data_IF_950754606217
#
_entry.id   IF_950754606217
#
_cell.length_a   1.000
_cell.length_b   1.000
_cell.length_c   1.000
_cell.angle_alpha   90.00
_cell.angle_beta   90.00
_cell.angle_gamma   90.00
#
_symmetry.space_group_name_H-M   'P 1'
#
loop_
_entity.id
_entity.type
_entity.pdbx_description
1 polymer ?
#
# COMPACT_ATOMS: atom_id res chain seq x y z
N UNK A 1 -16.10 -17.72 -52.29
CA UNK A 1 -15.24 -15.87 -51.75
C UNK A 1 -15.20 -15.64 -50.81
N UNK A 2 -14.23 -16.18 -49.83
CA UNK A 2 -14.37 -16.01 -48.28
C UNK A 2 -13.20 -14.62 -48.05
N UNK A 3 -13.27 -13.80 -47.35
CA UNK A 3 -12.88 -12.39 -46.82
C UNK A 3 -12.98 -13.17 -45.33
N UNK A 4 -11.56 -13.60 -45.12
CA UNK A 4 -10.96 -13.39 -43.82
C UNK A 4 -10.72 -11.71 -43.27
N UNK A 5 -11.38 -12.16 -41.67
CA UNK A 5 -11.28 -10.63 -40.91
C UNK A 5 -10.39 -10.72 -39.91
N UNK A 6 -9.07 -10.48 -40.30
CA UNK A 6 -7.96 -10.73 -38.97
C UNK A 6 -8.10 -9.78 -38.12
N UNK A 7 -8.50 -10.01 -37.15
CA UNK A 7 -8.82 -9.36 -35.71
C UNK A 7 -7.64 -8.98 -35.00
N UNK A 8 -6.94 -7.83 -35.35
CA UNK A 8 -5.85 -7.36 -34.27
C UNK A 8 -5.95 -7.05 -32.79
N UNK A 9 -5.73 -8.09 -32.23
CA UNK A 9 -5.56 -8.29 -30.63
C UNK A 9 -4.57 -6.85 -30.51
N UNK A 10 -5.65 -5.45 -30.27
CA UNK A 10 -4.86 -4.67 -29.29
C UNK A 10 -4.58 -4.83 -27.79
N UNK A 11 -2.86 -5.07 -27.68
CA UNK A 11 -2.45 -5.43 -25.98
C UNK A 11 -2.90 -4.26 -24.94
N UNK A 12 -3.44 -5.12 -24.38
CA UNK A 12 -4.03 -4.85 -22.56
C UNK A 12 -3.01 -3.93 -22.28
N UNK A 13 -3.89 -3.21 -21.42
CA UNK A 13 -3.13 -1.39 -20.83
C UNK A 13 -2.12 -1.87 -20.10
N UNK A 14 -2.04 -3.24 -19.33
CA UNK A 14 -1.09 -3.40 -18.25
C UNK A 14 0.60 -3.59 -18.79
N UNK A 15 0.41 -4.25 -20.48
CA UNK A 15 1.72 -4.46 -20.99
C UNK A 15 2.51 -3.24 -21.67
N UNK A 16 1.78 -1.77 -21.96
CA UNK A 16 2.31 -0.96 -22.07
C UNK A 16 2.70 0.31 -21.10
N UNK A 17 2.03 0.00 -19.91
CA UNK A 17 3.02 0.57 -18.51
C UNK A 17 3.93 -0.06 -18.15
N UNK A 18 4.04 -1.52 -18.09
CA UNK A 18 5.20 -2.39 -17.57
C UNK A 18 6.57 -2.02 -18.82
N UNK A 19 6.10 -1.72 -20.34
CA UNK A 19 7.05 -1.38 -21.11
C UNK A 19 7.84 0.29 -20.97
N UNK A 20 6.69 0.86 -20.10
CA UNK A 20 7.47 2.44 -19.46
C UNK A 20 8.25 1.96 -18.21
N UNK A 21 8.43 1.23 -17.95
CA UNK A 21 9.03 1.21 -16.38
C UNK A 21 10.31 0.84 -17.07
N UNK A 22 10.37 -0.26 -17.67
CA UNK A 22 11.84 -0.90 -18.82
C UNK A 22 12.20 0.09 -19.19
N UNK A 23 12.81 1.20 -18.88
CA UNK A 23 13.91 2.08 -20.01
C UNK A 23 15.00 1.51 -21.61
N UNK A 24 14.01 2.16 -22.33
CA UNK A 24 14.82 1.94 -23.55
C UNK A 24 16.66 2.03 -23.71
N UNK A 25 17.17 1.03 -22.73
CA UNK A 25 18.90 0.88 -23.25
C UNK A 25 19.25 -0.23 -23.70
N UNK A 26 20.53 -0.23 -24.23
CA UNK A 26 20.88 -1.31 -24.69
C UNK A 26 21.07 -2.21 -24.07
N UNK A 27 19.96 -3.67 -23.75
CA UNK A 27 19.90 -4.18 -22.60
C UNK A 27 20.98 -5.74 -22.81
N UNK A 28 21.71 -6.21 -21.58
CA UNK A 28 22.36 -7.16 -21.84
C UNK A 28 21.55 -8.23 -22.00
N UNK A 29 22.07 -9.46 -22.15
CA UNK A 29 21.02 -10.85 -22.23
C UNK A 29 20.57 -10.82 -21.11
N UNK A 30 21.36 -10.54 -19.86
CA UNK A 30 20.81 -10.92 -18.85
C UNK A 30 19.72 -10.01 -17.99
N UNK A 31 19.56 -8.74 -18.75
CA UNK A 31 18.44 -7.73 -18.14
C UNK A 31 17.08 -8.35 -19.11
N UNK A 32 16.91 -9.08 -20.46
CA UNK A 32 16.44 -9.47 -21.65
C UNK A 32 15.58 -10.46 -19.67
N UNK A 33 16.20 -11.43 -20.07
CA UNK A 33 15.63 -12.18 -18.51
C UNK A 33 14.81 -11.82 -17.76
N UNK A 34 15.55 -10.90 -17.00
CA UNK A 34 15.00 -9.98 -15.67
C UNK A 34 13.85 -9.68 -16.34
N UNK A 35 13.82 -9.03 -17.55
CA UNK A 35 12.40 -8.05 -17.88
C UNK A 35 11.60 -9.44 -18.57
N UNK A 36 11.76 -10.49 -18.21
CA UNK A 36 10.36 -11.85 -19.25
C UNK A 36 9.95 -11.86 -17.94
N UNK A 37 10.76 -12.65 -17.00
CA UNK A 37 10.68 -12.69 -15.45
C UNK A 37 9.53 -11.78 -15.36
N UNK A 38 9.65 -10.49 -14.62
CA UNK A 38 9.25 -9.42 -14.07
C UNK A 38 7.19 -9.26 -15.41
N UNK A 39 7.52 -9.60 -16.41
CA UNK A 39 6.51 -9.60 -17.19
C UNK A 39 5.66 -10.88 -16.27
N UNK A 40 6.03 -11.76 -16.43
CA UNK A 40 5.71 -13.47 -15.61
C UNK A 40 4.91 -12.99 -14.38
N UNK A 41 5.76 -12.11 -13.47
CA UNK A 41 5.32 -11.71 -12.23
C UNK A 41 3.74 -10.76 -12.51
N UNK A 42 3.63 -9.82 -13.50
CA UNK A 42 2.45 -9.05 -14.11
C UNK A 42 0.97 -10.46 -14.43
N UNK A 43 1.52 -11.15 -15.05
CA UNK A 43 0.48 -12.33 -15.77
C UNK A 43 0.03 -12.98 -14.40
N UNK A 44 0.52 -12.70 -13.17
CA UNK A 44 0.52 -13.83 -11.98
C UNK A 44 0.45 -12.21 -11.23
N UNK A 45 -0.71 -11.39 -11.59
CA UNK A 45 -1.39 -10.38 -10.48
C UNK A 45 -0.52 -10.08 -9.34
N UNK A 46 0.64 -10.10 -9.29
CA UNK A 46 1.82 -9.30 -8.22
C UNK A 46 1.58 -7.88 -8.23
N UNK A 47 1.45 -7.16 -7.45
CA UNK A 47 1.24 -5.97 -6.93
C UNK A 47 2.20 -4.91 -8.12
N UNK A 48 1.89 -3.76 -8.64
CA UNK A 48 2.43 -2.99 -9.31
C UNK A 48 4.05 -2.49 -8.81
N UNK A 49 3.25 -2.37 -7.29
CA UNK A 49 4.76 -2.00 -6.27
C UNK A 49 5.93 -3.02 -5.78
N UNK A 50 5.47 -4.39 -5.83
CA UNK A 50 6.23 -5.22 -5.42
C UNK A 50 7.00 -5.31 -7.09
N UNK A 51 6.39 -5.20 -8.39
CA UNK A 51 7.08 -5.15 -9.56
C UNK A 51 8.05 -4.06 -9.26
N UNK A 52 7.61 -2.95 -9.18
CA UNK A 52 8.72 -1.93 -9.41
C UNK A 52 9.77 -1.90 -8.45
N UNK A 53 9.88 -2.55 -6.92
CA UNK A 53 10.91 -2.73 -6.06
C UNK A 53 11.98 -3.86 -6.65
N UNK A 54 11.37 -4.58 -7.35
CA UNK A 54 11.87 -6.01 -8.01
C UNK A 54 12.64 -5.32 -9.10
N UNK A 55 12.11 -4.83 -9.72
CA UNK A 55 12.87 -4.20 -11.25
C UNK A 55 14.47 -3.19 -10.84
N UNK A 56 14.07 -2.50 -9.51
CA UNK A 56 15.36 -1.75 -9.43
C UNK A 56 16.09 -2.89 -8.80
N UNK A 57 15.61 -3.93 -8.06
CA UNK A 57 16.39 -4.41 -7.11
C UNK A 57 17.75 -5.48 -8.48
N UNK A 58 16.50 -6.06 -9.32
CA UNK A 58 17.53 -6.79 -10.48
C UNK A 58 18.01 -5.94 -11.29
N UNK A 59 17.51 -4.40 -11.28
CA UNK A 59 18.67 -4.05 -12.27
C UNK A 59 20.02 -4.09 -11.27
N UNK A 60 20.19 -3.72 -10.39
CA UNK A 60 20.95 -3.68 -9.28
C UNK A 60 21.89 -4.87 -9.25
N UNK A 61 21.42 -5.98 -9.01
CA UNK A 61 22.08 -7.28 -9.28
C UNK A 61 22.63 -7.65 -11.04
N UNK A 62 21.52 -7.29 -11.85
CA UNK A 62 22.05 -7.94 -13.33
C UNK A 62 23.81 -6.42 -13.55
N UNK A 63 23.24 -5.68 -12.71
CA UNK A 63 25.19 -4.75 -12.78
C UNK A 63 25.93 -5.26 -11.66
N UNK A 64 25.56 -5.57 -10.68
CA UNK A 64 26.69 -6.99 -10.04
C UNK A 64 27.45 -7.69 -11.00
N UNK A 65 26.57 -8.79 -11.66
CA UNK A 65 26.48 -9.60 -12.56
C UNK A 65 27.63 -9.52 -13.78
N UNK A 66 27.19 -8.30 -14.16
CA UNK A 66 27.97 -8.22 -15.29
C UNK A 66 27.62 -9.26 -16.50
N UNK A 67 28.21 -9.49 -17.23
CA UNK A 67 27.73 -10.59 -18.11
C UNK A 67 27.92 -11.89 -18.28
N UNK A 68 28.09 -12.52 -16.80
CA UNK A 68 28.55 -13.99 -16.54
C UNK A 68 27.08 -14.12 -16.58
N UNK A 69 26.66 -15.60 -17.39
CA UNK A 69 25.38 -15.84 -17.15
C UNK A 69 24.68 -16.77 -16.11
N UNK A 70 23.64 -16.81 -15.93
CA UNK A 70 22.70 -17.49 -14.37
C UNK A 70 23.30 -18.82 -14.14
N UNK A 71 23.97 -19.48 -15.05
CA UNK A 71 24.20 -21.10 -14.26
C UNK A 71 25.59 -20.28 -14.01
N UNK A 72 26.50 -19.74 -13.98
CA UNK A 72 27.74 -19.26 -13.31
C UNK A 72 27.59 -18.97 -11.93
N UNK A 73 26.38 -18.40 -11.60
CA UNK A 73 26.51 -17.75 -10.22
C UNK A 73 26.27 -18.44 -9.28
N UNK A 74 26.62 -18.61 -8.52
CA UNK A 74 27.07 -19.14 -7.05
C UNK A 74 26.54 -18.65 -5.89
N UNK A 75 26.41 -18.78 -4.88
CA UNK A 75 26.15 -18.49 -3.74
C UNK A 75 27.19 -17.56 -2.72
N UNK A 76 28.56 -17.73 -3.09
CA UNK A 76 29.33 -16.14 -2.88
C UNK A 76 29.17 -15.51 -3.72
N UNK A 77 28.81 -15.67 -5.10
CA UNK A 77 28.48 -14.14 -5.99
C UNK A 77 27.14 -13.77 -5.42
N UNK A 78 26.46 -13.97 -5.60
CA UNK A 78 25.24 -13.75 -4.42
C UNK A 78 25.23 -12.83 -3.05
N UNK A 79 26.07 -13.56 -2.22
CA UNK A 79 26.61 -12.96 -1.10
C UNK A 79 27.38 -11.55 -1.21
N UNK A 80 28.49 -11.81 -2.23
CA UNK A 80 29.25 -10.38 -2.66
C UNK A 80 28.52 -9.29 -3.59
N UNK A 81 27.15 -9.90 -3.69
CA UNK A 81 26.14 -8.81 -3.91
C UNK A 81 25.64 -8.21 -2.71
N UNK A 82 25.00 -8.62 -2.15
CA UNK A 82 24.86 -8.11 -0.77
C UNK A 82 25.39 -7.23 0.00
N UNK A 83 26.87 -7.16 0.12
CA UNK A 83 27.88 -6.95 0.63
C UNK A 83 27.63 -5.44 0.12
N UNK A 84 27.42 -5.86 -1.11
CA UNK A 84 28.16 -4.56 -2.24
C UNK A 84 26.71 -3.39 -1.98
N UNK A 85 25.61 -3.96 -1.46
CA UNK A 85 24.31 -3.32 -1.03
C UNK A 85 25.04 -2.50 0.25
N UNK A 86 25.37 -3.40 1.21
CA UNK A 86 25.70 -2.70 2.08
C UNK A 86 26.76 -1.53 2.19
N UNK A 87 28.01 -1.48 1.75
CA UNK A 87 28.97 -0.38 1.29
C UNK A 87 28.10 0.63 0.39
N UNK A 88 26.89 0.30 -0.15
CA UNK A 88 25.94 1.50 -0.80
C UNK A 88 24.96 2.31 0.14
N UNK A 89 24.96 2.03 1.48
CA UNK A 89 24.50 2.06 2.89
C UNK A 89 23.05 1.90 2.12
N UNK A 90 22.79 0.46 1.66
CA UNK A 90 21.47 0.00 2.20
C UNK A 90 21.59 -0.33 3.52
N UNK A 91 20.05 0.03 4.12
CA UNK A 91 19.51 -0.57 5.49
C UNK A 91 19.47 -2.43 5.31
N UNK A 92 19.28 -3.21 6.52
CA UNK A 92 18.79 -4.48 6.21
C UNK A 92 17.37 -4.61 5.96
N UNK A 93 16.47 -4.02 5.79
CA UNK A 93 15.15 -4.30 4.94
C UNK A 93 15.40 -4.12 3.47
N UNK A 94 16.12 -3.33 3.08
CA UNK A 94 16.25 -3.62 1.98
C UNK A 94 17.22 -4.20 0.82
N UNK A 95 17.83 -4.77 1.57
CA UNK A 95 18.95 -5.57 1.59
C UNK A 95 18.39 -7.03 1.28
N UNK A 96 17.50 -7.34 2.37
CA UNK A 96 16.49 -8.94 2.41
C UNK A 96 15.30 -8.77 1.50
N UNK A 97 14.90 -7.30 1.05
CA UNK A 97 14.13 -7.33 -0.11
C UNK A 97 14.73 -7.69 -1.55
N UNK A 98 15.87 -6.89 -1.54
CA UNK A 98 16.99 -7.45 -2.80
C UNK A 98 17.28 -9.07 -2.99
N UNK A 99 17.31 -9.47 -1.84
CA UNK A 99 17.81 -11.18 -1.57
C UNK A 99 15.89 -11.59 -1.94
N UNK A 100 15.12 -11.32 -1.72
CA UNK A 100 14.03 -11.88 -1.87
C UNK A 100 13.94 -11.73 -3.65
N UNK A 101 13.80 -10.72 -3.96
CA UNK A 101 13.61 -10.87 -6.08
C UNK A 101 14.63 -11.41 -6.51
N UNK A 102 15.48 -11.32 -5.74
CA UNK A 102 16.59 -12.20 -6.83
C UNK A 102 16.54 -14.00 -6.11
N UNK A 103 16.16 -13.97 -4.99
CA UNK A 103 15.19 -15.46 -4.90
C UNK A 103 14.00 -16.15 -5.70
N UNK A 104 13.43 -14.82 -5.91
CA UNK A 104 12.61 -15.51 -6.91
C UNK A 104 12.61 -15.35 -8.21
N UNK A 105 13.84 -14.28 -8.50
CA UNK A 105 14.20 -14.77 -9.99
C UNK A 105 14.72 -16.13 -10.26
N UNK A 106 15.76 -16.67 -9.31
CA UNK A 106 15.76 -18.05 -9.60
C UNK A 106 15.06 -19.21 -9.73
N UNK A 107 14.21 -19.01 -8.90
CA UNK A 107 13.04 -19.94 -8.53
C UNK A 107 12.38 -19.87 -10.09
N UNK A 108 12.33 -18.81 -10.55
CA UNK A 108 11.45 -18.88 -11.98
C UNK A 108 12.45 -19.61 -13.26
N UNK A 109 13.66 -19.14 -12.70
CA UNK A 109 14.84 -19.29 -13.97
C UNK A 109 15.05 -20.90 -14.10
N UNK A 110 14.79 -21.74 -12.55
CA UNK A 110 14.78 -23.13 -12.65
C UNK A 110 13.43 -23.71 -13.17
N UNK A 111 12.33 -22.78 -13.17
CA UNK A 111 10.77 -23.54 -13.28
C UNK A 111 11.02 -23.80 -14.85
N UNK A 112 11.59 -22.38 -15.49
CA UNK A 112 12.34 -22.18 -16.90
C UNK A 112 12.89 -23.33 -17.41
N UNK A 113 14.03 -23.96 -16.74
CA UNK A 113 14.97 -24.94 -17.41
C UNK A 113 16.81 -24.15 -17.52
N UNK A 114 16.29 -22.85 -17.32
CA UNK A 114 17.73 -22.03 -17.52
C UNK A 114 18.37 -22.87 -16.56
N UNK A 115 18.22 -22.63 -15.25
CA UNK A 115 19.18 -23.09 -14.45
C UNK A 115 18.84 -24.16 -13.74
N UNK A 116 19.71 -25.24 -12.94
CA UNK A 116 19.82 -26.42 -12.06
C UNK A 116 19.26 -26.14 -10.65
N UNK A 117 19.87 -25.16 -10.58
CA UNK A 117 19.92 -24.59 -8.55
C UNK A 117 19.40 -23.35 -8.68
N UNK A 118 19.00 -22.97 -7.54
CA UNK A 118 18.55 -21.37 -6.83
C UNK A 118 19.76 -21.30 -5.99
N UNK A 119 20.88 -20.73 -6.08
CA UNK A 119 22.19 -20.16 -5.60
C UNK A 119 21.90 -19.00 -4.64
N UNK A 120 20.54 -18.60 -4.41
CA UNK A 120 20.36 -17.55 -3.60
C UNK A 120 19.35 -18.03 -2.42
N UNK A 121 19.05 -19.68 -2.77
CA UNK A 121 18.16 -20.40 -1.78
C UNK A 121 19.08 -20.48 -0.11
N UNK A 122 20.67 -20.77 -0.69
CA UNK A 122 21.89 -20.56 0.24
C UNK A 122 22.10 -19.60 0.43
N UNK A 123 21.83 -18.47 0.50
CA UNK A 123 22.43 -17.72 1.33
C UNK A 123 21.59 -17.02 2.53
N UNK A 124 21.82 -16.93 3.98
CA UNK A 124 21.00 -16.39 4.89
C UNK A 124 19.98 -14.79 4.62
N UNK A 125 18.79 -14.80 4.98
CA UNK A 125 18.35 -13.47 5.24
C UNK A 125 18.84 -13.12 6.14
N UNK A 126 19.24 -11.80 6.00
CA UNK A 126 19.25 -10.38 7.20
C UNK A 126 18.79 -10.67 7.97
N UNK A 127 18.82 -11.01 9.78
CA UNK A 127 18.00 -10.59 10.39
C UNK A 127 17.56 -9.14 11.15
N UNK A 128 16.55 -8.93 10.68
CA UNK A 128 16.13 -7.85 11.01
C UNK A 128 15.95 -7.42 12.13
N UNK A 129 15.48 -6.45 12.57
CA UNK A 129 15.65 -6.15 14.21
C UNK A 129 13.91 -6.05 14.52
N UNK A 130 13.37 -7.00 15.62
CA UNK A 130 12.21 -6.78 15.96
C UNK A 130 12.13 -5.66 16.89
N UNK A 131 11.87 -4.49 15.76
CA UNK A 131 10.90 -3.12 16.38
C UNK A 131 9.87 -3.48 16.83
N UNK A 132 9.09 -3.72 17.85
CA UNK A 132 7.90 -3.41 18.01
C UNK A 132 7.21 -2.37 17.99
N UNK A 133 6.66 -1.86 17.02
CA UNK A 133 6.46 -0.11 16.64
C UNK A 133 5.50 -0.09 17.70
N UNK A 134 6.07 1.28 18.53
CA UNK A 134 4.96 1.88 19.77
C UNK A 134 3.89 2.33 19.35
N UNK A 135 2.81 1.70 19.42
CA UNK A 135 1.29 1.72 19.19
C UNK A 135 0.45 3.36 20.17
N UNK A 136 0.57 4.74 19.32
CA UNK A 136 -0.30 5.57 20.61
C UNK A 136 -0.65 5.25 21.04
N UNK A 137 -1.47 5.77 22.64
CA UNK A 137 -2.04 5.28 23.37
C UNK A 137 -3.53 6.07 22.60
N UNK A 138 -4.94 5.45 23.23
CA UNK A 138 -5.93 6.41 23.27
C UNK A 138 -5.95 8.08 22.91
N UNK A 139 -5.39 8.44 24.37
CA UNK A 139 -5.36 9.41 24.82
C UNK A 139 -4.12 10.50 24.60
N UNK A 140 -3.62 9.72 23.19
CA UNK A 140 -2.44 10.17 22.60
C UNK A 140 -3.26 10.27 21.01
N UNK A 141 -3.71 9.37 20.66
CA UNK A 141 -4.46 9.52 19.78
C UNK A 141 -6.04 10.74 19.79
N UNK A 142 -6.19 10.94 21.04
CA UNK A 142 -7.76 12.03 20.89
C UNK A 142 -7.07 13.16 21.01
N UNK A 143 -5.91 13.67 22.11
CA UNK A 143 -5.30 14.49 21.64
C UNK A 143 -5.10 15.13 20.88
N UNK A 144 -4.15 14.54 18.96
CA UNK A 144 -4.31 14.92 18.32
C UNK A 144 -5.42 15.00 17.13
N UNK A 145 -6.36 14.55 17.69
CA UNK A 145 -7.71 14.43 16.93
C UNK A 145 -8.71 15.66 17.06
N UNK A 146 -8.93 15.65 18.49
CA UNK A 146 -9.57 16.76 19.29
C UNK A 146 -9.04 18.36 19.30
N UNK A 147 -7.75 18.06 18.78
CA UNK A 147 -7.30 19.63 19.26
C UNK A 147 -7.27 20.41 18.09
N UNK A 148 -6.73 21.44 17.91
CA UNK A 148 -6.67 22.27 16.73
C UNK A 148 -5.30 21.69 15.85
N UNK A 149 -5.68 21.73 14.30
CA UNK A 149 -4.54 21.08 13.32
C UNK A 149 -3.84 22.01 13.84
N UNK A 150 -2.17 21.42 13.55
CA UNK A 150 -1.05 22.53 13.61
C UNK A 150 -0.89 23.33 12.79
N UNK A 151 -0.75 24.87 12.69
CA UNK A 151 -0.13 25.42 11.36
C UNK A 151 0.35 25.34 10.57
N UNK A 152 1.61 24.03 10.52
CA UNK A 152 1.83 23.15 9.48
C UNK A 152 1.13 22.73 8.60
N UNK A 153 -0.38 22.48 9.11
CA UNK A 153 -1.39 21.77 8.46
C UNK A 153 -1.94 23.00 7.28
N UNK A 154 -1.42 22.77 5.95
CA UNK A 154 -1.67 23.73 5.01
C UNK A 154 -3.15 23.24 4.62
N UNK A 155 -3.86 22.06 4.90
CA UNK A 155 -5.19 21.77 4.84
C UNK A 155 -5.99 20.91 5.41
N UNK A 156 -6.25 21.87 6.77
CA UNK A 156 -6.38 21.44 8.36
C UNK A 156 -7.80 20.25 8.13
N UNK A 157 -8.77 20.67 7.21
CA UNK A 157 -9.88 19.38 7.07
C UNK A 157 -9.70 18.60 6.58
N UNK A 158 -8.84 18.65 5.43
CA UNK A 158 -8.73 17.24 4.62
C UNK A 158 -7.82 16.25 5.20
N UNK A 159 -6.66 17.22 6.49
CA UNK A 159 -5.43 16.76 7.36
C UNK A 159 -6.74 16.20 8.68
N UNK A 160 -7.33 16.75 9.30
CA UNK A 160 -8.43 15.78 10.21
C UNK A 160 -8.84 14.82 9.40
N UNK A 161 -9.77 14.64 8.63
CA UNK A 161 -10.77 13.47 7.77
C UNK A 161 -9.84 12.50 7.47
N UNK A 162 -8.66 12.99 7.01
CA UNK A 162 -7.35 11.64 6.63
C UNK A 162 -6.72 10.79 8.21
N UNK A 163 -6.95 11.38 8.85
CA UNK A 163 -6.01 10.85 10.40
C UNK A 163 -7.74 10.07 10.85
N UNK A 164 -8.97 10.78 10.73
CA UNK A 164 -9.95 9.62 11.41
C UNK A 164 -10.30 8.80 10.15
N UNK A 165 -9.95 8.81 9.03
CA UNK A 165 -9.70 7.83 8.34
C UNK A 165 -8.98 6.45 8.55
N UNK A 166 -7.74 7.00 8.47
CA UNK A 166 -6.71 5.75 9.08
C UNK A 166 -7.03 5.36 10.53
N UNK A 167 -6.91 6.10 11.18
CA UNK A 167 -7.74 5.68 12.74
C UNK A 167 -8.83 5.51 13.19
N UNK A 168 -10.29 6.00 12.69
CA UNK A 168 -11.32 5.76 13.40
C UNK A 168 -12.05 4.63 12.07
N UNK A 169 -11.49 4.61 11.13
CA UNK A 169 -11.64 3.53 9.96
C UNK A 169 -10.57 2.19 9.75
N UNK A 170 -9.53 2.38 10.65
CA UNK A 170 -8.66 1.51 9.69
C UNK A 170 -7.90 0.82 8.73
N UNK A 171 -8.23 2.14 7.83
CA UNK A 171 -8.25 1.97 6.54
C UNK A 171 -7.13 1.93 5.91
N UNK A 172 -6.08 1.13 5.15
CA UNK A 172 -4.60 1.04 4.04
C UNK A 172 -4.52 2.37 3.44
N UNK A 173 -3.23 3.21 4.03
CA UNK A 173 -2.94 4.11 3.14
C UNK A 173 -3.55 4.23 1.50
N UNK A 174 -2.75 2.83 1.07
CA UNK A 174 -3.48 2.76 -0.21
C UNK A 174 -4.85 2.88 -0.96
N UNK A 175 -5.59 2.37 0.09
CA UNK A 175 -7.16 2.30 0.11
C UNK A 175 -7.55 3.83 -0.15
N UNK A 176 -6.98 4.61 1.37
CA UNK A 176 -7.26 5.69 1.64
C UNK A 176 -7.25 6.78 0.65
N UNK A 177 -6.08 6.65 -0.51
CA UNK A 177 -6.18 7.56 -1.74
C UNK A 177 -6.81 7.25 -2.80
N UNK A 178 -7.03 5.77 -2.43
CA UNK A 178 -8.13 5.52 -3.60
C UNK A 178 -9.88 5.66 -3.34
N UNK A 179 -10.29 6.25 -2.20
CA UNK A 179 -11.37 6.30 -2.10
C UNK A 179 -12.15 7.60 -2.77
N UNK A 180 -13.49 7.31 -3.46
CA UNK A 180 -14.01 8.47 -4.69
C UNK A 180 -14.86 8.77 -3.54
N UNK A 181 -15.51 10.46 -3.76
CA UNK A 181 -17.04 10.76 -3.15
C UNK A 181 -17.84 9.67 -3.18
N UNK A 182 -18.58 9.11 -4.04
CA UNK A 182 -19.13 8.78 -4.13
C UNK A 182 -19.21 6.85 -3.67
N UNK A 183 -18.10 6.46 -3.41
CA UNK A 183 -17.74 5.64 -2.43
C UNK A 183 -18.71 5.44 -0.92
N UNK A 184 -18.66 6.96 -0.46
CA UNK A 184 -19.18 7.08 0.91
C UNK A 184 -20.64 6.91 0.93
N UNK A 185 -21.25 6.06 2.22
CA UNK A 185 -22.85 5.72 2.24
C UNK A 185 -23.11 6.60 3.49
N UNK A 186 -23.27 7.57 3.02
CA UNK A 186 -23.65 8.29 4.07
C UNK A 186 -25.12 8.01 5.16
N UNK A 187 -25.80 7.67 4.63
CA UNK A 187 -27.11 6.66 5.56
C UNK A 187 -27.09 5.52 5.70
N UNK A 188 -25.67 5.02 5.35
CA UNK A 188 -25.28 2.99 5.99
C UNK A 188 -24.51 3.96 7.10
N UNK A 189 -23.84 5.09 7.27
CA UNK A 189 -22.46 4.85 7.59
C UNK A 189 -21.39 4.35 7.37
N UNK A 190 -21.36 4.07 6.12
CA UNK A 190 -19.82 3.03 5.62
C UNK A 190 -19.21 3.68 4.49
N UNK A 191 -18.56 3.16 4.32
CA UNK A 191 -17.27 3.31 3.40
C UNK A 191 -17.25 2.29 2.86
N UNK A 192 -17.14 2.21 0.91
CA UNK A 192 -16.92 1.41 -0.21
C UNK A 192 -15.32 1.43 -0.20
N UNK A 193 -14.39 0.71 0.40
CA UNK A 193 -13.31 0.31 0.78
C UNK A 193 -12.65 -0.75 -0.91
N UNK A 194 -12.03 -0.32 -1.87
CA UNK A 194 -11.56 -1.21 -2.94
C UNK A 194 -9.98 -1.78 -2.06
N UNK A 195 -9.64 -3.40 -2.20
CA UNK A 195 -8.51 -3.62 -1.68
C UNK A 195 -7.80 -4.46 -3.09
N UNK A 196 -6.69 -5.16 -2.64
CA UNK A 196 -6.01 -5.43 -3.59
C UNK A 196 -7.20 -6.44 -4.68
N UNK A 197 -6.85 -7.14 -5.60
CA UNK A 197 -7.39 -7.82 -6.68
C UNK A 197 -8.58 -7.81 -6.69
N UNK A 198 -9.37 -6.39 -6.68
CA UNK A 198 -10.80 -5.91 -6.73
C UNK A 198 -11.47 -6.29 -5.25
N UNK A 199 -11.18 -6.70 -4.47
CA UNK A 199 -12.18 -7.15 -3.30
C UNK A 199 -12.52 -6.05 -2.80
N UNK A 200 -13.95 -5.85 -2.61
CA UNK A 200 -14.34 -4.51 -1.81
C UNK A 200 -14.99 -4.87 -0.90
N UNK A 201 -14.93 -4.35 0.39
CA UNK A 201 -15.56 -4.34 2.07
C UNK A 201 -16.15 -2.79 2.37
N UNK A 202 -16.84 -3.13 3.34
CA UNK A 202 -17.90 -1.61 3.39
C UNK A 202 -17.02 -1.32 5.01
N UNK A 203 -16.83 -0.62 5.35
CA UNK A 203 -15.95 0.13 6.74
C UNK A 203 -17.23 0.64 7.29
N UNK A 204 -17.56 0.82 8.51
CA UNK A 204 -17.95 1.72 9.06
C UNK A 204 -17.50 2.85 9.27
N UNK A 205 -18.02 3.99 10.08
CA UNK A 205 -17.39 5.03 10.63
C UNK A 205 -18.58 5.65 11.23
N UNK A 206 -17.85 6.33 12.64
CA UNK A 206 -18.85 7.08 13.49
C UNK A 206 -19.04 8.43 13.11
N UNK A 207 -19.42 9.33 14.29
CA UNK A 207 -19.78 11.02 13.96
C UNK A 207 -18.23 11.66 14.04
N UNK A 208 -18.02 11.44 14.12
CA UNK A 208 -15.98 11.89 14.59
C UNK A 208 -15.74 12.14 12.75
N UNK A 209 -15.83 11.15 12.42
CA UNK A 209 -15.96 10.93 10.60
C UNK A 209 -16.70 11.78 10.06
N UNK A 210 -18.12 11.30 10.16
CA UNK A 210 -19.05 12.48 10.05
C UNK A 210 -18.87 13.95 9.54
N UNK A 211 -18.80 14.07 11.13
CA UNK A 211 -18.45 15.64 11.51
C UNK A 211 -17.00 16.42 10.11
N UNK A 212 -15.97 15.23 10.58
CA UNK A 212 -14.45 16.08 9.47
C UNK A 212 -15.19 16.20 7.94
N UNK A 213 -15.91 15.19 7.69
CA UNK A 213 -16.20 14.47 6.24
C UNK A 213 -17.09 16.01 5.80
N UNK A 214 -18.08 16.08 6.46
CA UNK A 214 -18.74 17.58 5.99
C UNK A 214 -18.24 18.80 6.12
N UNK A 215 -17.15 18.71 7.08
CA UNK A 215 -16.19 20.30 7.18
C UNK A 215 -15.51 20.20 5.59
N UNK A 216 -14.73 18.75 5.80
CA UNK A 216 -13.85 18.83 4.39
C UNK A 216 -14.43 18.79 3.20
N UNK A 217 -15.98 18.26 2.48
CA UNK A 217 -16.27 18.51 1.54
C UNK A 217 -16.84 19.53 1.26
N UNK A 218 -16.99 20.88 1.79
CA UNK A 218 -16.97 22.30 1.75
C UNK A 218 -15.83 22.84 1.26
N UNK A 219 -14.66 22.56 2.09
CA UNK A 219 -13.17 22.92 1.71
C UNK A 219 -12.76 22.44 0.29
N UNK A 220 -13.19 21.07 0.17
CA UNK A 220 -12.73 20.55 -1.41
C UNK A 220 -13.19 21.29 -2.25
N UNK A 221 -14.62 21.46 -2.21
CA UNK A 221 -15.34 21.99 -3.35
C UNK A 221 -14.71 23.15 -3.63
N UNK A 222 -14.44 23.97 -2.79
CA UNK A 222 -13.47 25.86 -2.96
C UNK A 222 -12.38 25.57 -3.97
N UNK A 223 -11.22 24.84 -3.31
CA UNK A 223 -10.09 24.23 -3.72
C UNK A 223 -10.59 24.00 -5.54
N UNK A 224 -11.41 22.74 -5.61
CA UNK A 224 -11.83 22.51 -7.24
C UNK A 224 -12.32 23.69 -8.25
N UNK A 225 -12.95 24.60 -7.05
CA UNK A 225 -13.46 25.46 -8.02
C UNK A 225 -11.98 26.76 -8.37
N UNK A 226 -11.45 26.97 -7.06
CA UNK A 226 -10.20 27.98 -7.60
C UNK A 226 -9.57 27.33 -8.61
N UNK A 227 -9.23 26.19 -8.88
CA UNK A 227 -7.82 25.16 -9.87
C UNK A 227 -8.72 24.87 -10.94
N UNK A 228 -10.36 25.13 -10.92
CA UNK A 228 -11.35 24.58 -12.04
C UNK A 228 -10.83 23.33 -12.40
N UNK A 229 -10.98 22.27 -11.73
CA UNK A 229 -10.74 20.71 -11.70
C UNK A 229 -12.12 20.21 -11.68
N UNK A 230 -12.33 19.10 -11.65
CA UNK A 230 -13.13 17.88 -11.29
C UNK A 230 -12.13 16.80 -11.53
N UNK A 231 -12.47 15.94 -10.55
CA UNK A 231 -12.43 14.97 -9.60
C UNK A 231 -13.04 13.96 -8.47
N UNK A 232 -13.26 12.66 -9.53
CA UNK A 232 -14.28 12.07 -8.14
C UNK A 232 -13.02 11.42 -6.65
N UNK A 233 -12.10 12.21 -6.89
CA UNK A 233 -11.04 11.25 -5.42
C UNK A 233 -11.90 12.39 -4.15
N UNK A 234 -12.11 11.28 -3.23
CA UNK A 234 -12.20 12.22 -1.84
C UNK A 234 -11.30 12.76 -1.49
N UNK A 235 -9.93 12.94 -1.33
CA UNK A 235 -8.63 13.65 -0.88
C UNK A 235 -8.26 13.71 -2.46
N UNK A 236 -8.09 15.57 -2.08
CA UNK A 236 -7.15 16.07 -3.06
C UNK A 236 -6.19 16.59 -2.33
N UNK A 237 -5.09 16.81 -3.08
CA UNK A 237 -3.60 18.07 -2.73
C UNK A 237 -4.41 19.52 -2.77
N UNK A 238 -3.56 20.51 -2.62
CA UNK A 238 -4.01 21.97 -2.50
C UNK A 238 -3.67 22.20 -4.37
N UNK A 239 -3.98 21.68 -5.52
CA UNK A 239 -3.99 21.74 -6.45
C UNK A 239 -5.21 20.95 -6.92
N UNK A 240 -5.89 20.87 -6.58
CA UNK A 240 -7.28 19.97 -6.61
C UNK A 240 -6.78 18.28 -7.53
N UNK A 241 -5.67 17.73 -7.43
CA UNK A 241 -4.99 16.63 -7.61
C UNK A 241 -5.82 15.44 -6.68
N UNK A 242 -5.81 14.14 -7.06
CA UNK A 242 -5.87 13.34 -6.18
C UNK A 242 -4.30 13.51 -5.40
N UNK A 243 -4.43 13.16 -4.17
CA UNK A 243 -3.49 12.79 -3.18
C UNK A 243 -2.65 11.67 -3.12
N UNK A 244 -1.38 11.27 -3.08
CA UNK A 244 -0.74 10.36 -3.01
C UNK A 244 -0.37 9.46 -1.83
N UNK A 245 0.18 8.61 -1.76
CA UNK A 245 -0.15 7.68 -0.69
C UNK A 245 1.60 8.86 0.04
N UNK A 246 2.41 8.68 -0.78
CA UNK A 246 3.87 9.50 -0.13
C UNK A 246 3.32 10.67 0.59
N UNK A 247 2.53 11.91 -0.30
CA UNK A 247 1.97 12.82 0.54
C UNK A 247 1.61 12.81 1.71
N UNK A 248 0.11 11.59 2.09
CA UNK A 248 -0.22 11.16 3.27
C UNK A 248 0.98 11.12 4.66
N UNK A 249 1.95 9.78 4.08
CA UNK A 249 2.64 9.89 5.00
C UNK A 249 3.71 11.05 5.08
N UNK A 250 3.71 11.67 4.70
CA UNK A 250 4.60 13.17 4.77
C UNK A 250 3.93 13.78 5.96
N UNK A 251 2.23 14.16 5.77
CA UNK A 251 1.59 14.96 6.13
C UNK A 251 1.33 14.47 7.54
N UNK A 252 1.00 13.26 7.84
CA UNK A 252 1.08 12.20 9.16
C UNK A 252 1.90 12.84 10.21
N UNK A 253 3.18 12.56 9.74
CA UNK A 253 4.75 12.61 10.34
C UNK A 253 4.59 14.06 10.63
N UNK A 254 4.90 15.03 9.75
CA UNK A 254 4.37 16.22 10.63
C UNK A 254 3.32 16.79 11.42
N UNK A 255 2.67 16.56 11.40
CA UNK A 255 1.01 16.37 12.23
C UNK A 255 1.34 15.47 13.43
N UNK A 256 2.30 14.45 13.53
CA UNK A 256 2.65 13.99 14.18
C UNK A 256 3.68 14.98 15.51
N UNK A 257 4.96 15.21 14.98
CA UNK A 257 5.80 15.41 15.80
C UNK A 257 5.38 17.37 16.15
N UNK A 258 4.36 17.43 15.40
CA UNK A 258 3.83 18.87 15.63
C UNK A 258 3.33 18.82 16.80
N UNK A 259 2.44 17.89 17.36
CA UNK A 259 1.88 17.27 18.12
C UNK A 259 2.36 16.79 19.36
N UNK A 260 3.77 16.85 19.38
CA UNK A 260 4.41 15.91 20.17
C UNK A 260 4.73 14.22 20.48
N UNK A 261 3.96 13.83 19.57
CA UNK A 261 4.38 12.04 19.09
C UNK A 261 5.06 11.73 18.20
N UNK A 262 5.69 10.74 18.39
CA UNK A 262 7.19 10.38 18.36
C UNK A 262 7.46 10.43 16.25
N UNK A 263 8.18 10.63 15.81
CA UNK A 263 8.94 11.12 14.29
C UNK A 263 8.31 9.68 13.67
N UNK A 264 7.68 8.18 14.38
CA UNK A 264 7.83 6.97 13.69
C UNK A 264 6.72 6.55 13.24
N UNK A 265 5.51 7.75 13.90
CA UNK A 265 3.90 7.37 13.55
C UNK A 265 3.80 7.82 11.59
N UNK A 266 3.49 6.83 11.41
CA UNK A 266 3.30 6.91 9.80
C UNK A 266 1.81 6.09 9.77
N UNK A 267 0.93 6.18 8.55
CA UNK A 267 -0.33 5.62 8.45
C UNK A 267 -0.59 3.73 8.78
N UNK A 268 0.45 3.19 9.10
CA UNK A 268 0.41 1.95 9.65
C UNK A 268 0.36 1.99 11.05
N UNK A 269 1.12 2.88 11.63
CA UNK A 269 0.82 2.81 13.21
C UNK A 269 -0.64 3.72 13.67
N UNK A 270 -0.72 4.55 13.06
CA UNK A 270 -3.05 4.56 13.13
C UNK A 270 -3.38 3.60 12.72
N UNK A 271 -3.05 2.90 11.50
CA UNK A 271 -4.05 1.44 11.62
C UNK A 271 -3.91 0.24 12.69
N UNK A 272 -2.74 0.65 12.77
CA UNK A 272 -2.35 -0.79 14.23
C UNK A 272 -3.02 -0.40 15.33
N UNK A 273 -3.03 0.59 15.88
CA UNK A 273 -3.79 1.49 16.80
C UNK A 273 -5.33 1.47 16.72
N UNK A 274 -5.91 1.16 15.83
CA UNK A 274 -7.20 1.16 15.45
C UNK A 274 -7.41 -0.63 16.10
N UNK A 275 -6.35 -1.33 15.13
CA UNK A 275 -6.87 -2.48 15.75
C UNK A 275 -6.80 -2.74 17.32
N UNK A 276 -5.44 -2.37 17.25
CA UNK A 276 -5.27 -2.66 19.21
C UNK A 276 -6.16 -1.98 19.92
N UNK A 277 -6.76 -0.81 19.86
CA UNK A 277 -7.76 -0.38 20.57
C UNK A 277 -8.54 -0.85 20.55
N UNK A 278 -9.57 -1.22 19.66
CA UNK A 278 -10.83 -1.96 19.81
C UNK A 278 -10.50 -3.50 20.04
N UNK A 279 -9.30 -4.10 20.46
CA UNK A 279 -9.38 -5.26 20.78
C UNK A 279 -8.82 -5.28 22.36
N UNK A 280 -8.52 -4.30 22.64
CA UNK A 280 -8.68 -3.73 24.40
C UNK A 280 -9.46 -3.61 24.79
N UNK A 281 -10.70 -2.64 24.00
CA UNK A 281 -12.32 -2.46 24.56
C UNK A 281 -13.25 -4.00 24.31
N UNK A 282 -12.85 -4.85 23.89
CA UNK A 282 -13.37 -6.31 24.04
C UNK A 282 -14.00 -6.60 22.67
N UNK A 283 -13.47 -5.76 21.38
CA UNK A 283 -13.88 -6.07 19.61
C UNK A 283 -13.74 -7.83 19.65
N UNK A 284 -14.62 -8.30 19.33
CA UNK A 284 -13.96 -9.74 18.82
C UNK A 284 -13.07 -9.66 17.15
N UNK A 285 -12.13 -10.66 17.35
CA UNK A 285 -10.97 -10.23 16.35
C UNK A 285 -11.54 -10.12 14.87
N UNK A 286 -12.31 -11.41 14.82
CA UNK A 286 -12.60 -11.64 13.54
C UNK A 286 -13.25 -10.25 12.83
N UNK A 287 -14.53 -9.35 13.68
CA UNK A 287 -14.74 -8.42 13.52
C UNK A 287 -14.00 -7.21 12.69
N UNK A 288 -12.89 -7.00 13.91
CA UNK A 288 -11.94 -6.42 13.60
C UNK A 288 -10.84 -7.13 12.19
N UNK A 289 -10.55 -8.20 12.10
CA UNK A 289 -10.11 -8.75 10.75
C UNK A 289 -11.17 -8.61 9.73
N UNK A 290 -12.09 -8.74 9.52
CA UNK A 290 -13.00 -8.39 8.85
C UNK A 290 -13.26 -6.97 8.46
N UNK A 291 -13.16 -5.62 9.22
CA UNK A 291 -12.92 -4.78 8.68
C UNK A 291 -11.33 -3.91 8.49
N UNK A 292 -10.80 -4.66 8.70
CA UNK A 292 -8.90 -4.76 8.00
C UNK A 292 -9.12 -5.29 6.92
N UNK A 293 -9.84 -6.00 6.45
CA UNK A 293 -9.61 -6.64 5.26
C UNK A 293 -8.26 -7.64 5.65
N UNK A 294 -8.14 -8.62 5.97
CA UNK A 294 -7.36 -9.41 6.30
C UNK A 294 -7.15 -10.37 5.23
N UNK A 295 -6.56 -10.78 4.57
CA UNK A 295 -6.60 -12.03 3.05
C UNK A 295 -6.82 -13.14 3.38
N UNK A 296 -6.32 -13.63 5.05
CA UNK A 296 -6.25 -15.33 4.89
C UNK A 296 -7.62 -16.04 5.66
N UNK A 297 -8.65 -15.00 5.37
CA UNK A 297 -9.84 -15.43 5.45
C UNK A 297 -10.82 -15.39 4.22
N UNK A 298 -10.49 -16.13 3.02
CA UNK A 298 -11.28 -16.22 2.10
C UNK A 298 -11.90 -17.19 1.91
N UNK A 299 -13.44 -16.31 2.16
CA UNK A 299 -14.46 -16.62 1.69
C UNK A 299 -15.11 -15.61 1.36
N UNK A 300 -15.68 -15.35 -0.46
CA UNK A 300 -16.04 -14.24 -0.73
C UNK A 300 -17.72 -13.98 0.10
N UNK A 301 -17.65 -13.70 1.36
CA UNK A 301 -18.61 -13.60 1.99
C UNK A 301 -19.73 -12.44 1.21
N UNK A 302 -20.35 -12.37 0.39
CA UNK A 302 -21.28 -11.37 0.55
C UNK A 302 -21.90 -10.70 1.30
N UNK A 303 -21.39 -9.14 1.82
CA UNK A 303 -22.06 -8.28 3.05
C UNK A 303 -23.00 -8.60 2.60
N UNK A 304 -23.71 -9.36 3.65
CA UNK A 304 -25.50 -9.04 3.73
C UNK A 304 -25.59 -7.88 4.59
N UNK A 305 -26.72 -7.07 5.04
CA UNK A 305 -27.23 -6.25 6.05
C UNK A 305 -27.35 -6.61 7.43
N UNK A 306 -27.33 -8.17 7.34
CA UNK A 306 -27.06 -8.69 8.69
C UNK A 306 -25.22 -8.34 9.19
N UNK A 307 -24.68 -8.97 8.56
CA UNK A 307 -23.01 -8.71 9.14
C UNK A 307 -22.79 -7.15 8.69
N UNK A 308 -23.16 -5.71 7.77
CA UNK A 308 -23.09 -4.63 8.29
C UNK A 308 -23.67 -3.56 9.46
N UNK A 309 -24.72 -4.62 9.68
CA UNK A 309 -25.40 -4.07 10.94
C UNK A 309 -24.51 -4.65 12.59
N UNK A 310 -24.02 -5.47 11.95
CA UNK A 310 -22.75 -6.65 13.29
C UNK A 310 -21.96 -5.29 13.40
N UNK A 311 -21.12 -5.41 12.14
CA UNK A 311 -19.65 -4.53 12.46
C UNK A 311 -20.15 -2.99 12.93
N UNK A 312 -21.27 -2.93 12.35
CA UNK A 312 -21.76 -1.32 13.27
C UNK A 312 -21.73 -0.93 14.65
N UNK A 313 -22.69 -2.45 14.97
CA UNK A 313 -22.53 -2.34 16.63
C UNK A 313 -21.19 -3.00 17.36
N UNK A 314 -20.82 -3.83 16.92
CA UNK A 314 -19.06 -3.80 17.16
C UNK A 314 -18.40 -2.29 17.36
N UNK A 315 -18.25 -1.85 16.25
CA UNK A 315 -17.83 -0.74 16.22
C UNK A 315 -18.31 0.31 16.87
N UNK A 316 -19.35 0.56 17.20
CA UNK A 316 -19.98 2.18 18.22
C UNK A 316 -19.89 0.76 19.84
N UNK A 317 -19.76 -0.09 19.75
CA UNK A 317 -19.13 -0.50 21.41
C UNK A 317 -18.21 -0.37 21.98
N UNK A 318 -17.05 -0.29 20.88
CA UNK A 318 -15.54 -0.69 21.10
C UNK A 318 -14.64 -0.06 20.47
N UNK A 319 -14.94 0.84 19.43
CA UNK A 319 -14.22 1.67 19.03
C UNK A 319 -14.18 3.20 19.64
N UNK A 320 -12.76 3.72 20.17
CA UNK A 320 -13.29 5.35 21.34
C UNK A 320 -13.53 6.29 20.25
N UNK A 321 -13.56 6.30 19.00
CA UNK A 321 -14.53 7.55 17.89
C UNK A 321 -15.32 7.23 17.33
N UNK A 322 -16.39 6.32 17.99
CA UNK A 322 -17.69 5.84 17.55
C UNK A 322 -18.34 7.00 17.87
N UNK A 323 -18.65 7.54 19.14
CA UNK A 323 -19.40 8.70 19.16
C UNK A 323 -18.82 10.31 19.32
#
# INVERSE_FOLDING_TARGET
MSVHHGGTLRPRSGQAETRRLLGSGNSTQVSKVCERFLCSLCERNVSPHTIKAYSGDLETFATHIGSRKFDEIDHVTVRGFLSSLYEKGLGKTSVARSLAAVRSLYRWLAQEGIVEQNPAALVSTPKLPRKLPRVPTVEEMNAVLDGNMPEIASFPERDRLMLELLYGCGIRNSELVGINVDDIRMSAEAILIRGKGKKERYVPFGDAVKSALAKYLLARQLILSEFRRSTPALLVNQRGGRLTTRSVGRIIKNIAVAKGLSADVHPHTLRHAFGTHMLEEGADLRAIQEMLGHERLSTTQRYTQLSMKHLIHVYDQTHPRAK
#
